data_IF_589005161044
#
_entry.id   IF_589005161044
#
_cell.length_a   1.000
_cell.length_b   1.000
_cell.length_c   1.000
_cell.angle_alpha   90.00
_cell.angle_beta   90.00
_cell.angle_gamma   90.00
#
_symmetry.space_group_name_H-M   'P 1'
#
loop_
_entity.id
_entity.type
_entity.pdbx_description
1 polymer ?
#
# COMPACT_ATOMS: atom_id res chain seq x y z
N UNK A 1 13.50 0.95 10.87
CA UNK A 1 12.80 0.91 12.05
C UNK A 1 12.15 2.37 11.71
N UNK A 2 11.00 2.79 12.10
CA UNK A 2 10.74 4.32 11.63
C UNK A 2 11.04 4.99 12.86
N UNK A 3 11.16 6.66 13.19
CA UNK A 3 11.10 6.90 14.23
C UNK A 3 9.46 7.34 14.71
N UNK A 4 9.79 7.46 15.98
CA UNK A 4 8.58 7.85 17.06
C UNK A 4 7.36 9.16 16.30
N UNK A 5 8.02 9.42 15.72
CA UNK A 5 7.20 10.40 14.44
C UNK A 5 6.86 10.18 13.16
N UNK A 6 7.48 8.65 12.69
CA UNK A 6 7.21 8.48 11.50
C UNK A 6 6.11 7.28 10.78
N UNK A 7 5.36 7.93 10.09
CA UNK A 7 4.81 6.97 9.27
C UNK A 7 5.25 5.99 8.52
N UNK A 8 4.93 4.66 8.28
CA UNK A 8 6.15 3.78 7.27
C UNK A 8 5.45 3.36 6.59
N UNK A 9 5.77 2.20 5.59
CA UNK A 9 5.38 1.27 4.89
C UNK A 9 6.61 0.03 4.79
N UNK A 10 6.18 -1.00 5.51
CA UNK A 10 7.20 -2.09 5.73
C UNK A 10 7.42 -3.01 4.39
N UNK A 11 6.27 -3.48 3.74
CA UNK A 11 6.11 -4.48 2.86
C UNK A 11 4.96 -3.38 2.28
N UNK A 12 4.94 -3.92 0.92
CA UNK A 12 3.90 -3.51 -0.20
C UNK A 12 4.25 -4.92 -0.96
N UNK A 13 3.03 -5.40 -1.60
CA UNK A 13 3.11 -6.84 -2.50
C UNK A 13 1.34 -7.05 -2.57
N UNK A 14 1.48 -7.88 -4.12
CA UNK A 14 0.46 -7.87 -4.76
C UNK A 14 -0.21 -9.55 -4.32
N UNK A 15 -1.18 -9.96 -4.38
CA UNK A 15 -1.93 -11.14 -3.79
C UNK A 15 -2.99 -12.14 -4.49
N UNK A 16 -3.39 -13.04 -4.46
CA UNK A 16 -4.65 -12.93 -5.16
C UNK A 16 -5.56 -12.71 -4.68
N UNK A 17 -6.93 -12.32 -4.68
CA UNK A 17 -7.91 -11.68 -4.17
C UNK A 17 -8.17 -12.50 -3.08
N UNK A 18 -8.16 -11.98 -1.68
CA UNK A 18 -8.82 -12.75 -0.63
C UNK A 18 -7.49 -13.50 -0.04
N UNK A 19 -6.33 -13.41 -0.64
CA UNK A 19 -5.08 -14.51 0.01
C UNK A 19 -4.17 -13.28 0.45
N UNK A 20 -3.43 -14.08 1.13
CA UNK A 20 -2.25 -13.31 1.95
C UNK A 20 -0.94 -13.54 1.72
N UNK A 21 -0.56 -14.63 0.17
CA UNK A 21 0.77 -15.02 -0.53
C UNK A 21 1.01 -14.37 -0.95
N UNK A 22 2.28 -13.89 -1.62
CA UNK A 22 2.72 -12.85 -2.70
C UNK A 22 2.85 -13.48 -4.02
N UNK A 23 2.22 -13.16 -5.02
CA UNK A 23 2.07 -13.67 -6.00
C UNK A 23 3.10 -12.57 -7.30
N UNK A 24 4.15 -13.92 -8.20
CA UNK A 24 4.81 -13.22 -9.15
C UNK A 24 4.41 -13.26 -10.63
N UNK A 25 3.37 -13.72 -10.59
CA UNK A 25 2.81 -13.37 -11.37
C UNK A 25 1.40 -12.96 -11.58
N UNK A 26 0.47 -12.68 -12.34
CA UNK A 26 -1.17 -12.36 -12.22
C UNK A 26 -2.03 -12.66 -13.44
N UNK A 27 -2.80 -12.96 -13.22
CA UNK A 27 -4.13 -13.36 -14.44
C UNK A 27 -4.48 -12.07 -14.98
N UNK A 28 -4.51 -11.93 -16.30
CA UNK A 28 -5.20 -10.53 -17.01
C UNK A 28 -6.64 -10.41 -16.97
N UNK A 29 -7.40 -11.33 -16.32
CA UNK A 29 -8.58 -11.06 -16.47
C UNK A 29 -9.57 -11.32 -15.14
N UNK A 30 -8.65 -11.02 -13.91
CA UNK A 30 -9.15 -11.32 -12.72
C UNK A 30 -8.89 -10.02 -11.42
N UNK A 31 -9.38 -9.61 -10.68
CA UNK A 31 -8.91 -8.60 -9.62
C UNK A 31 -8.40 -9.46 -9.29
N UNK A 32 -7.50 -8.40 -8.07
CA UNK A 32 -6.28 -9.09 -7.25
C UNK A 32 -6.24 -8.07 -6.28
N UNK A 33 -5.64 -8.35 -4.94
CA UNK A 33 -5.63 -7.71 -4.01
C UNK A 33 -3.81 -6.57 -4.23
N UNK A 34 -3.33 -5.45 -3.36
CA UNK A 34 -2.17 -5.11 -2.52
C UNK A 34 -2.46 -5.18 -1.38
N UNK A 35 -1.09 -5.79 -0.94
CA UNK A 35 -0.93 -5.41 0.60
C UNK A 35 -0.04 -4.82 1.05
N UNK A 36 -0.17 -3.95 1.91
CA UNK A 36 0.77 -3.36 2.60
C UNK A 36 0.94 -3.18 3.91
N UNK A 37 1.78 -3.45 4.35
CA UNK A 37 2.42 -3.42 6.09
C UNK A 37 2.91 -1.80 6.23
N UNK A 38 2.09 -1.13 7.46
CA UNK A 38 2.32 -0.46 7.45
C UNK A 38 2.90 -0.22 9.11
N UNK A 39 3.32 0.76 9.62
CA UNK A 39 3.76 1.38 11.10
C UNK A 39 3.65 2.49 11.39
N UNK A 40 3.16 3.48 12.30
CA UNK A 40 2.96 4.33 12.61
C UNK A 40 4.16 4.83 14.18
N UNK A 41 5.07 5.09 14.65
CA UNK A 41 5.85 5.47 15.59
C UNK A 41 4.58 6.29 16.27
N UNK A 42 5.36 5.77 17.79
CA UNK A 42 4.63 5.99 19.34
C UNK A 42 3.95 7.10 19.25
N UNK A 43 5.11 8.13 18.88
CA UNK A 43 4.54 9.89 19.32
C UNK A 43 3.54 10.12 18.05
N UNK A 44 3.86 9.69 16.94
CA UNK A 44 2.97 10.42 16.18
C UNK A 44 1.59 9.86 16.36
N UNK A 45 1.58 8.53 16.50
CA UNK A 45 0.28 7.67 17.09
C UNK A 45 -0.73 8.14 18.45
N UNK A 46 0.25 8.77 19.38
CA UNK A 46 -0.43 9.34 20.16
C UNK A 46 -1.47 10.21 19.62
N UNK A 47 -1.46 11.18 18.74
CA UNK A 47 -2.28 12.48 18.68
C UNK A 47 -2.90 12.04 17.25
N UNK A 48 -2.78 10.22 16.49
CA UNK A 48 -3.32 10.41 15.13
C UNK A 48 -4.75 10.45 15.26
N UNK A 49 -5.34 11.24 13.76
CA UNK A 49 -6.43 11.01 13.33
C UNK A 49 -7.21 10.24 12.61
N UNK A 50 -6.41 10.37 11.08
CA UNK A 50 -6.62 10.02 10.00
C UNK A 50 -5.17 9.43 9.12
N UNK A 51 -5.64 8.51 8.56
CA UNK A 51 -4.62 7.70 7.30
C UNK A 51 -5.01 8.06 5.84
N UNK A 52 -4.18 8.12 4.90
CA UNK A 52 -4.99 7.81 3.39
C UNK A 52 -3.40 7.16 2.77
N UNK A 53 -4.14 5.55 2.30
CA UNK A 53 -2.57 4.70 1.79
C UNK A 53 -3.54 4.68 -0.02
N UNK A 54 -2.39 5.41 -1.06
CA UNK A 54 -2.70 5.61 -1.72
C UNK A 54 -1.57 4.03 -2.67
N UNK A 55 -2.44 3.73 -3.55
CA UNK A 55 -1.76 2.20 -4.53
C UNK A 55 -2.04 2.78 -5.81
N UNK A 56 -0.86 2.86 -6.49
CA UNK A 56 -1.06 2.85 -8.00
C UNK A 56 -0.20 1.44 -8.76
N UNK A 57 -0.88 0.79 -9.77
CA UNK A 57 -0.02 -0.33 -10.72
C UNK A 57 0.46 0.43 -11.95
N UNK A 58 1.40 0.24 -11.72
CA UNK A 58 2.62 0.41 -13.07
C UNK A 58 2.71 0.01 -13.82
N UNK A 59 2.33 0.17 -15.16
CA UNK A 59 3.21 -1.28 -15.83
C UNK A 59 4.37 -0.85 -16.48
N UNK A 60 5.19 -1.38 -16.37
CA UNK A 60 6.73 -0.67 -16.90
C UNK A 60 7.07 -1.07 -18.50
N UNK A 61 6.04 -1.97 -19.14
CA UNK A 61 6.66 -2.44 -19.93
C UNK A 61 6.22 -1.24 -21.09
N UNK A 62 5.04 -0.89 -20.59
CA UNK A 62 4.22 0.38 -21.39
C UNK A 62 4.66 1.68 -20.83
N UNK A 63 5.05 1.67 -19.28
CA UNK A 63 5.25 3.05 -18.64
C UNK A 63 4.31 3.94 -18.51
N UNK A 64 3.12 3.21 -18.19
CA UNK A 64 1.93 3.95 -17.62
C UNK A 64 1.57 3.44 -16.64
N UNK A 65 0.35 4.20 -15.77
CA UNK A 65 -0.14 4.13 -14.98
C UNK A 65 -1.51 3.89 -14.94
N UNK A 66 -1.96 2.06 -14.64
CA UNK A 66 -3.04 1.42 -15.32
C UNK A 66 -4.44 1.73 -14.18
N UNK A 67 -3.88 2.15 -12.83
CA UNK A 67 -4.84 2.51 -11.95
C UNK A 67 -4.55 2.78 -11.03
N UNK A 68 -5.15 3.79 -9.91
CA UNK A 68 -5.03 3.87 -8.29
C UNK A 68 -6.44 3.98 -7.71
N UNK A 69 -5.77 3.42 -6.33
CA UNK A 69 -6.78 3.54 -5.52
C UNK A 69 -6.57 4.12 -4.45
N UNK A 70 -7.25 4.59 -3.85
CA UNK A 70 -7.09 4.67 -2.60
C UNK A 70 -7.99 3.62 -0.90
N UNK A 71 -7.23 3.98 -0.41
CA UNK A 71 -8.07 3.32 0.89
C UNK A 71 -7.79 4.37 2.64
N UNK A 72 -8.46 5.15 2.76
CA UNK A 72 -8.26 5.95 3.88
C UNK A 72 -9.57 5.80 5.10
N UNK A 73 -9.28 5.91 6.07
CA UNK A 73 -10.30 6.03 7.39
C UNK A 73 -9.40 6.64 8.29
N UNK A 74 -10.48 6.92 9.65
CA UNK A 74 -9.61 7.41 10.97
C UNK A 74 -8.93 6.52 11.74
N UNK A 75 -8.46 6.71 12.48
CA UNK A 75 -7.24 5.80 13.68
C UNK A 75 -7.99 6.36 15.12
N UNK A 76 -7.81 5.74 16.07
CA UNK A 76 -7.58 5.86 17.01
C UNK A 76 -6.26 6.02 17.82
N UNK A 77 -6.43 7.16 18.68
CA UNK A 77 -4.88 7.44 19.47
C UNK A 77 -4.53 6.53 20.23
N UNK A 78 -3.53 6.55 20.77
CA UNK A 78 -2.99 5.37 21.78
C UNK A 78 -1.39 6.00 22.28
N UNK A 79 -1.33 6.09 23.62
CA UNK A 79 -0.05 6.64 24.16
C UNK A 79 0.52 5.28 24.53
N UNK A 80 2.32 5.69 24.11
CA UNK A 80 3.22 4.71 24.27
C UNK A 80 2.96 3.71 23.17
N UNK A 81 2.58 3.74 22.44
CA UNK A 81 1.93 2.46 21.56
C UNK A 81 2.14 2.56 19.47
N UNK A 82 3.40 1.84 19.28
CA UNK A 82 3.55 1.51 18.15
C UNK A 82 2.02 1.27 17.26
N UNK A 83 1.36 2.16 16.04
CA UNK A 83 0.58 1.32 15.46
C UNK A 83 1.39 0.42 14.63
N UNK A 84 0.67 -1.10 14.12
CA UNK A 84 1.21 -2.30 13.62
C UNK A 84 -0.72 -2.31 12.88
N UNK A 85 -0.34 -2.48 11.40
CA UNK A 85 -1.46 -2.69 10.60
C UNK A 85 -1.02 -3.75 9.19
N UNK A 86 -1.82 -4.52 8.85
CA UNK A 86 -1.97 -4.93 7.43
C UNK A 86 -3.13 -4.34 6.20
N UNK A 87 -2.88 -3.42 6.10
CA UNK A 87 -3.64 -2.89 5.31
C UNK A 87 -4.48 -4.07 3.45
N UNK A 88 -5.49 -3.69 3.60
CA UNK A 88 -5.34 -4.51 2.12
C UNK A 88 -6.28 -3.36 1.28
N UNK A 89 -5.66 -3.03 -0.14
CA UNK A 89 -6.52 -2.84 -1.12
C UNK A 89 -6.87 -3.60 -2.50
N UNK A 90 -8.06 -3.16 -2.97
CA UNK A 90 -8.86 -3.97 -3.84
C UNK A 90 -8.34 -3.50 -5.02
N UNK A 91 -7.97 -3.92 -6.10
CA UNK A 91 -7.41 -3.64 -7.42
C UNK A 91 -8.28 -4.82 -8.48
N UNK A 92 -8.72 -3.39 -9.34
CA UNK A 92 -9.39 -4.26 -10.89
C UNK A 92 -8.61 -5.52 -11.48
N UNK A 93 -8.77 -6.10 -11.99
CA UNK A 93 -8.19 -6.79 -13.14
C UNK A 93 -7.59 -6.04 -14.51
N UNK A 94 -5.86 -6.34 -14.44
CA UNK A 94 -4.73 -5.30 -15.04
C UNK A 94 -5.51 -4.99 -16.76
N UNK A 95 -6.08 -6.26 -17.31
CA UNK A 95 -6.22 -6.16 -18.65
C UNK A 95 -5.32 -5.39 -19.19
N UNK A 96 -4.60 -6.12 -19.45
CA UNK A 96 -3.06 -5.38 -20.39
C UNK A 96 -2.78 -6.53 -21.03
N UNK A 97 -1.49 -6.53 -21.61
CA UNK A 97 -1.26 -7.50 -22.63
C UNK A 97 -0.39 -8.71 -21.83
N UNK A 98 -0.70 -9.70 -22.02
CA UNK A 98 0.66 -11.07 -21.76
C UNK A 98 2.07 -10.71 -21.51
N UNK A 99 2.46 -11.01 -20.52
CA UNK A 99 4.34 -10.52 -20.37
C UNK A 99 4.65 -9.18 -20.32
N UNK A 100 3.44 -8.16 -20.20
CA UNK A 100 3.87 -6.87 -19.08
C UNK A 100 4.06 -7.11 -18.25
N UNK A 101 5.43 -5.97 -17.58
CA UNK A 101 5.41 -6.20 -16.03
C UNK A 101 5.04 -5.27 -15.30
N UNK A 102 4.65 -5.41 -13.74
CA UNK A 102 3.79 -4.34 -13.30
C UNK A 102 4.68 -4.50 -12.23
N UNK A 103 4.50 -3.00 -11.43
CA UNK A 103 4.59 -2.83 -9.87
C UNK A 103 3.58 -1.95 -9.70
N UNK A 104 3.50 -2.54 -8.03
CA UNK A 104 2.64 -1.61 -6.90
C UNK A 104 3.60 -0.33 -6.82
N UNK A 105 3.21 0.77 -6.36
CA UNK A 105 3.69 1.98 -5.95
C UNK A 105 2.64 2.14 -5.15
N UNK A 106 3.10 3.18 -3.41
CA UNK A 106 2.15 3.32 -2.82
C UNK A 106 2.81 4.35 -1.82
N UNK A 107 1.77 5.38 -1.47
CA UNK A 107 2.03 6.06 -0.56
C UNK A 107 1.02 5.97 0.75
N UNK A 108 2.06 6.28 1.62
CA UNK A 108 1.05 6.20 3.09
C UNK A 108 1.34 7.62 4.03
N UNK A 109 -0.01 8.19 4.38
CA UNK A 109 0.45 9.66 4.73
C UNK A 109 -0.21 9.77 6.10
N UNK A 110 -0.29 9.99 6.94
CA UNK A 110 -0.83 10.16 8.45
C UNK A 110 -1.03 11.28 8.71
N UNK A 111 -1.97 11.68 10.07
CA UNK A 111 -2.03 13.35 10.11
C UNK A 111 -2.63 12.78 11.46
N UNK A 112 -1.84 13.71 12.35
CA UNK A 112 -2.00 14.05 13.72
C UNK A 112 -1.86 14.80 14.34
N UNK A 113 -3.18 15.63 14.65
CA UNK A 113 -2.74 17.13 14.63
C UNK A 113 -2.30 17.71 13.66
N UNK A 114 -1.60 18.90 13.64
CA UNK A 114 -0.61 19.37 13.45
C UNK A 114 0.65 19.17 12.91
N UNK A 115 1.20 17.84 13.06
CA UNK A 115 1.62 16.75 12.54
C UNK A 115 1.22 15.68 11.70
N UNK A 116 2.35 15.74 10.71
CA UNK A 116 1.46 14.63 9.42
C UNK A 116 3.26 14.02 8.97
N UNK A 117 3.17 12.78 8.72
CA UNK A 117 4.11 11.85 8.08
C UNK A 117 3.73 11.24 6.89
N UNK A 118 4.56 11.40 6.23
CA UNK A 118 4.30 11.02 4.64
C UNK A 118 5.50 9.76 4.07
N UNK A 119 5.23 8.23 3.80
CA UNK A 119 6.36 7.64 3.18
C UNK A 119 6.06 6.90 2.03
N UNK A 120 6.42 6.30 1.06
CA UNK A 120 6.21 5.89 0.21
C UNK A 120 7.07 4.17 0.10
N UNK A 121 6.79 3.24 -0.87
CA UNK A 121 6.85 2.58 -0.99
C UNK A 121 6.85 1.37 -2.44
N UNK A 122 7.74 0.65 -2.96
CA UNK A 122 7.36 0.23 -4.48
C UNK A 122 7.67 -1.45 -4.21
N UNK A 123 6.32 -2.13 -4.52
CA UNK A 123 6.52 -3.79 -4.87
C UNK A 123 7.83 -4.51 -5.36
N UNK A 124 7.82 -5.89 -5.35
CA UNK A 124 8.73 -6.11 -6.96
C UNK A 124 7.77 -5.97 -7.51
N UNK A 125 8.33 -6.45 -8.69
CA UNK A 125 8.10 -6.47 -10.10
C UNK A 125 7.07 -7.84 -10.50
N UNK A 126 6.17 -7.98 -10.93
CA UNK A 126 5.37 -9.30 -11.27
C UNK A 126 4.51 -9.48 -12.54
N UNK A 127 4.31 -10.22 -13.44
CA UNK A 127 3.87 -10.66 -14.94
C UNK A 127 2.74 -10.75 -14.89
N UNK A 128 2.19 -10.20 -15.97
CA UNK A 128 0.35 -10.55 -16.54
C UNK A 128 0.81 -11.72 -17.38
N UNK A 129 -0.40 -12.50 -17.02
CA UNK A 129 -0.28 -13.63 -17.65
C UNK A 129 -2.06 -13.74 -18.18
#
# INVERSE_FOLDING_TARGET
>A
MPGPWDASIKLLYPVDQGQFFTIDDIDNNTPFDAIANVEIGENLNENVDDFVLRVAVVNLTTSTTIQIEELKGGLTPADDTTFLAEERVSLNAPNQTPGDVLKLVASYRVNAGSNSDTSSAESVTFAVV
#
